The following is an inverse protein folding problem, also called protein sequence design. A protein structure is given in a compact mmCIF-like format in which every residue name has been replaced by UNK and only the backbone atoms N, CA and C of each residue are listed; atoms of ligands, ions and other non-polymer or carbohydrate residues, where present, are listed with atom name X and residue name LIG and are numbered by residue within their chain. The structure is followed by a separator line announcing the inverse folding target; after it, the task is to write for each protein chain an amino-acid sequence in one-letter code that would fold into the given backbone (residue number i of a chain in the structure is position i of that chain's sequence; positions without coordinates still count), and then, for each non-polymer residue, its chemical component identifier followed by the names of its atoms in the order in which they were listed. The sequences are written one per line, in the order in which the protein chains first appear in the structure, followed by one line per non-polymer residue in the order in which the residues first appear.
data_IF_794413717366
#
_entry.id   IF_794413717366
#
_cell.length_a   1.000
_cell.length_b   1.000
_cell.length_c   1.000
_cell.angle_alpha   90.00
_cell.angle_beta   90.00
_cell.angle_gamma   90.00
#
_symmetry.space_group_name_H-M   'P 1'
#
loop_
_entity.id
_entity.type
_entity.pdbx_description
1 polymer ?
#
# COMPACT_ATOMS: atom_id res chain seq x y z
N UNK A 1 -14.97 16.52 -10.24
CA UNK A 1 -13.62 16.23 -10.94
C UNK A 1 -12.88 16.70 -10.15
N UNK A 2 -12.60 18.14 -10.07
CA UNK A 2 -11.63 18.33 -8.89
C UNK A 2 -11.71 17.61 -7.55
N UNK A 3 -12.61 17.21 -6.98
CA UNK A 3 -12.72 16.89 -5.55
C UNK A 3 -12.01 15.03 -5.82
N UNK A 4 -12.12 14.68 -7.12
CA UNK A 4 -12.16 12.79 -7.11
C UNK A 4 -10.58 12.75 -7.40
N UNK A 5 -9.73 13.83 -8.07
CA UNK A 5 -8.40 13.91 -8.22
C UNK A 5 -7.84 14.57 -7.02
N UNK A 6 -8.26 15.32 -6.25
CA UNK A 6 -7.43 16.09 -4.65
C UNK A 6 -7.74 14.21 -3.46
N UNK A 7 -8.60 14.03 -3.49
CA UNK A 7 -8.86 12.20 -3.32
C UNK A 7 -8.30 11.65 -3.61
N UNK A 8 -8.12 11.11 -4.74
CA UNK A 8 -7.10 10.84 -5.02
C UNK A 8 -5.73 10.07 -4.87
N UNK A 9 -5.42 11.56 -4.92
CA UNK A 9 -3.92 12.33 -4.74
C UNK A 9 -3.05 11.92 -3.12
N UNK A 10 -4.37 12.52 -2.71
CA UNK A 10 -4.02 12.30 -0.93
C UNK A 10 -4.22 10.36 -0.51
N UNK A 11 -5.01 9.93 -1.03
CA UNK A 11 -4.65 8.03 -1.02
C UNK A 11 -3.90 7.91 -0.85
N UNK A 12 -3.20 8.29 -2.22
CA UNK A 12 -1.93 7.34 -2.66
C UNK A 12 -1.00 8.03 -1.71
N UNK A 13 -0.41 8.88 -1.97
CA UNK A 13 0.32 9.24 -1.02
C UNK A 13 0.40 9.13 0.46
N UNK A 14 -0.62 8.73 1.08
CA UNK A 14 -0.51 8.44 2.24
C UNK A 14 0.04 7.32 2.42
N UNK A 15 -0.64 6.11 1.65
CA UNK A 15 -0.28 4.82 1.03
C UNK A 15 1.01 4.27 1.06
N UNK A 16 1.71 5.54 0.10
CA UNK A 16 3.32 5.52 -0.18
C UNK A 16 4.21 5.58 0.92
N UNK A 17 3.46 6.81 1.57
CA UNK A 17 4.32 7.25 3.10
C UNK A 17 3.73 6.16 4.14
N UNK A 18 2.71 5.66 4.30
CA UNK A 18 2.64 4.60 5.45
C UNK A 18 3.50 3.49 5.31
N UNK A 19 3.20 2.49 4.12
CA UNK A 19 4.07 1.59 3.38
C UNK A 19 5.11 1.59 3.31
N UNK A 20 5.75 2.75 2.67
CA UNK A 20 6.85 2.78 2.64
C UNK A 20 8.35 3.51 2.74
N UNK A 21 7.46 4.40 3.73
CA UNK A 21 8.35 5.08 4.78
C UNK A 21 8.21 5.05 6.09
N UNK A 22 7.33 4.95 6.69
CA UNK A 22 6.60 4.93 8.05
C UNK A 22 6.98 3.30 8.60
N UNK A 23 6.93 2.23 7.72
CA UNK A 23 6.89 0.83 7.86
C UNK A 23 5.24 0.23 8.64
N UNK A 24 4.47 0.93 8.02
CA UNK A 24 3.25 0.66 8.76
C UNK A 24 2.42 0.31 7.52
N UNK A 25 2.80 -1.49 7.73
CA UNK A 25 1.93 -2.86 6.75
C UNK A 25 0.72 -2.72 6.74
N UNK A 26 0.78 -3.11 5.53
CA UNK A 26 -1.20 -3.52 4.85
C UNK A 26 -2.29 -2.35 4.83
N UNK A 27 -2.01 -0.96 5.04
CA UNK A 27 -2.46 0.26 4.30
C UNK A 27 -2.69 0.30 3.25
N UNK A 28 -4.16 0.03 2.24
CA UNK A 28 -4.39 0.87 1.38
C UNK A 28 -5.11 1.40 0.55
N UNK A 29 -4.79 2.09 -0.13
CA UNK A 29 -6.06 3.05 -0.82
C UNK A 29 -7.29 3.01 -1.68
N UNK A 30 -8.07 4.07 -1.05
CA UNK A 30 -9.65 3.58 -1.41
C UNK A 30 -9.99 4.64 -2.05
N UNK A 31 -10.16 4.91 -2.89
CA UNK A 31 -10.72 6.29 -3.78
C UNK A 31 -12.03 6.03 -4.51
N UNK A 32 -13.25 6.64 -4.05
CA UNK A 32 -14.42 6.09 -4.75
C UNK A 32 -15.07 6.86 -5.64
N UNK A 33 -15.47 5.97 -6.84
CA UNK A 33 -15.86 6.65 -7.98
C UNK A 33 -14.25 7.04 -9.23
N UNK A 34 -13.39 6.11 -8.76
CA UNK A 34 -12.48 6.79 -10.25
C UNK A 34 -12.82 5.16 -10.59
N UNK A 35 -12.04 5.67 -11.85
CA UNK A 35 -12.23 4.91 -13.24
C UNK A 35 -10.70 4.98 -14.20
N UNK A 36 -10.95 4.34 -14.68
CA UNK A 36 -9.60 3.77 -15.98
C UNK A 36 -8.72 3.70 -15.41
N UNK A 37 -7.39 4.42 -16.11
CA UNK A 37 -6.19 4.88 -15.67
C UNK A 37 -6.05 5.19 -13.89
N UNK A 38 -7.15 6.26 -13.19
CA UNK A 38 -6.93 6.29 -12.13
C UNK A 38 -7.36 5.04 -11.22
N UNK A 39 -8.35 3.92 -11.27
CA UNK A 39 -8.26 2.96 -11.29
C UNK A 39 -7.29 1.90 -11.54
N UNK A 40 -6.32 2.14 -12.40
CA UNK A 40 -5.40 1.34 -12.59
C UNK A 40 -4.01 1.87 -11.68
N UNK A 41 -4.01 3.09 -11.39
CA UNK A 41 -3.31 3.59 -10.71
C UNK A 41 -3.35 3.09 -9.16
N UNK A 42 -4.13 3.56 -8.53
CA UNK A 42 -5.14 3.01 -7.27
C UNK A 42 -4.65 1.39 -7.21
N UNK A 43 -4.47 0.66 -8.06
CA UNK A 43 -4.87 -0.91 -8.14
C UNK A 43 -3.02 -1.31 -7.90
N UNK A 44 -2.47 -0.47 -8.93
CA UNK A 44 -0.98 -0.84 -8.77
C UNK A 44 -0.28 -0.26 -7.51
N UNK A 45 -0.75 0.99 -6.66
CA UNK A 45 -0.18 1.15 -5.89
C UNK A 45 -1.18 0.47 -4.57
N UNK A 46 -2.06 -0.47 -4.46
CA UNK A 46 -2.57 -1.43 -3.82
C UNK A 46 -1.62 -2.28 -3.82
N UNK A 47 -1.20 -2.85 -5.26
CA UNK A 47 -0.42 -4.21 -5.27
C UNK A 47 1.10 -4.19 -4.76
N UNK A 48 1.91 -2.80 -5.14
CA UNK A 48 2.86 -2.63 -4.35
C UNK A 48 2.83 -2.89 -2.98
N UNK A 49 1.83 -2.52 -2.03
CA UNK A 49 1.91 -1.62 -0.81
C UNK A 49 2.00 -3.66 -0.14
N UNK A 50 0.80 -4.62 -0.62
CA UNK A 50 0.46 -5.64 -0.55
C UNK A 50 1.62 -6.49 -0.63
N UNK A 51 2.24 -6.83 -1.81
CA UNK A 51 3.80 -7.16 -1.96
C UNK A 51 4.64 -6.70 -0.84
N UNK A 52 5.09 -5.88 -0.83
CA UNK A 52 5.76 -5.11 0.47
C UNK A 52 5.26 -5.54 1.96
N UNK A 53 3.70 -5.59 2.42
CA UNK A 53 3.60 -6.11 3.51
C UNK A 53 3.79 -7.69 3.45
N UNK A 54 3.78 -8.13 2.74
CA UNK A 54 3.72 -9.96 2.51
C UNK A 54 5.51 -9.74 2.68
N UNK A 55 5.97 -9.58 2.06
CA UNK A 55 7.81 -9.91 1.67
C UNK A 55 8.30 -9.49 3.78
N UNK A 56 7.47 -8.28 4.25
CA UNK A 56 8.18 -7.83 5.51
C UNK A 56 8.03 -9.02 6.45
N UNK A 57 6.77 -9.14 6.63
CA UNK A 57 5.88 -10.23 7.28
C UNK A 57 6.47 -11.85 7.44
N UNK A 58 6.93 -12.21 5.61
CA UNK A 58 7.56 -13.60 5.29
C UNK A 58 9.25 -13.29 6.19
N UNK A 59 9.84 -12.12 6.06
CA UNK A 59 11.12 -12.14 6.70
C UNK A 59 11.20 -12.19 8.30
N UNK A 60 9.75 -11.20 8.77
CA UNK A 60 9.98 -11.80 10.23
C UNK A 60 9.89 -13.14 10.42
N UNK A 61 8.85 -13.88 9.90
CA UNK A 61 8.33 -15.41 10.14
C UNK A 61 9.64 -15.56 10.04
N UNK A 62 10.56 -16.10 8.92
CA UNK A 62 12.03 -16.09 8.78
C UNK A 62 12.88 -15.76 10.20
N UNK A 63 12.81 -14.58 10.49
CA UNK A 63 13.66 -14.41 11.90
C UNK A 63 12.89 -15.24 12.92
N UNK A 64 12.20 -15.23 12.93
CA UNK A 64 11.10 -15.96 14.50
C UNK A 64 11.82 -17.20 14.16
N UNK A 65 11.46 -17.64 13.17
CA UNK A 65 11.92 -19.35 13.07
C UNK A 65 13.86 -19.66 13.61
N UNK A 66 14.31 -18.98 13.01
CA UNK A 66 15.88 -18.83 12.83
C UNK A 66 16.18 -18.56 14.54
N UNK A 67 15.70 -17.46 14.94
CA UNK A 67 15.63 -17.40 16.84
C UNK A 67 15.26 -18.29 17.75
N UNK A 68 13.95 -19.62 16.96
CA UNK A 68 13.80 -20.56 17.62
C UNK A 68 14.60 -22.03 17.87
N UNK A 69 15.15 -21.89 16.69
CA UNK A 69 16.32 -23.11 16.16
C UNK A 69 15.84 -24.09 15.00
#
# INVERSE_FOLDING_TARGET
MVDQLSAFAEQVTRVARDVGTEGRLGGQAQVPGVAGVWRDLTDSVNGMAGNLTSQVRNIAQVATAVARG
#
